data_IF_674852674443
#
_entry.id   IF_674852674443
#
_cell.length_a   1.000
_cell.length_b   1.000
_cell.length_c   1.000
_cell.angle_alpha   90.00
_cell.angle_beta   90.00
_cell.angle_gamma   90.00
#
_symmetry.space_group_name_H-M   'P 1'
#
loop_
_entity.id
_entity.type
_entity.pdbx_description
1 polymer ?
#
# COMPACT_ATOMS: atom_id res chain seq x y z
N UNK A 1 7.42 -16.67 -24.29
CA UNK A 1 8.45 -15.69 -23.77
C UNK A 1 8.09 -14.36 -23.16
N UNK A 2 7.91 -14.00 -21.99
CA UNK A 2 7.90 -12.89 -21.10
C UNK A 2 9.11 -12.52 -21.04
N UNK A 3 9.32 -11.64 -22.37
CA UNK A 3 10.87 -10.77 -21.45
C UNK A 3 10.84 -10.04 -19.96
N UNK A 4 12.04 -10.72 -19.72
CA UNK A 4 12.26 -10.45 -18.04
C UNK A 4 12.75 -8.72 -17.80
N UNK A 5 11.60 -7.84 -17.78
CA UNK A 5 11.67 -6.71 -17.10
C UNK A 5 12.71 -6.51 -16.38
N UNK A 6 13.78 -6.95 -16.08
CA UNK A 6 14.84 -6.58 -15.32
C UNK A 6 15.07 -4.97 -15.48
N UNK A 7 13.99 -4.07 -14.06
CA UNK A 7 14.08 -2.64 -14.91
C UNK A 7 15.87 -2.58 -14.59
N UNK A 8 16.68 -2.37 -15.13
CA UNK A 8 17.74 -1.54 -15.27
C UNK A 8 17.65 -0.70 -13.33
N UNK A 9 18.88 -0.46 -13.30
CA UNK A 9 18.79 0.14 -12.19
C UNK A 9 18.34 1.88 -11.90
N UNK A 10 17.11 2.03 -13.00
CA UNK A 10 16.44 3.39 -12.99
C UNK A 10 15.88 3.12 -11.32
N UNK A 11 15.82 4.74 -10.92
CA UNK A 11 14.83 5.08 -9.95
C UNK A 11 13.44 5.17 -10.25
N UNK A 12 13.09 4.13 -10.01
CA UNK A 12 11.54 3.75 -10.03
C UNK A 12 11.13 4.59 -8.91
N UNK A 13 9.19 5.28 -9.73
CA UNK A 13 9.08 6.17 -8.89
C UNK A 13 7.13 6.27 -9.75
N UNK A 14 6.26 6.66 -8.87
CA UNK A 14 5.20 6.39 -8.91
C UNK A 14 4.77 6.44 -10.64
N UNK A 15 5.13 6.96 -11.45
CA UNK A 15 4.88 7.19 -13.05
C UNK A 15 5.80 6.34 -13.44
N UNK A 16 6.24 5.56 -12.92
CA UNK A 16 7.18 4.16 -13.56
C UNK A 16 6.25 2.91 -14.13
N UNK A 17 6.17 2.54 -15.43
CA UNK A 17 4.81 1.54 -16.02
C UNK A 17 5.06 0.28 -15.11
N UNK A 18 5.84 -0.03 -14.49
CA UNK A 18 5.83 -1.35 -13.69
C UNK A 18 4.77 -1.18 -12.02
N UNK A 19 4.78 0.76 -11.43
CA UNK A 19 3.81 0.65 -10.26
C UNK A 19 2.42 0.86 -11.20
N UNK A 20 2.17 1.63 -12.59
CA UNK A 20 1.29 1.67 -13.00
C UNK A 20 0.34 0.31 -13.25
N UNK A 21 1.40 -0.74 -13.66
CA UNK A 21 0.75 -1.84 -14.21
C UNK A 21 0.28 -2.69 -12.51
N UNK A 22 1.27 -2.28 -11.16
CA UNK A 22 0.77 -2.95 -10.20
C UNK A 22 -0.66 -2.37 -9.85
N UNK A 23 -1.23 -0.71 -9.98
CA UNK A 23 -2.31 0.09 -9.78
C UNK A 23 -3.63 -1.26 -10.35
N UNK A 24 -3.11 -1.62 -11.93
CA UNK A 24 -4.06 -2.07 -12.67
C UNK A 24 -4.68 -3.35 -12.38
N UNK A 25 -3.17 -3.93 -11.84
CA UNK A 25 -3.39 -5.46 -11.35
C UNK A 25 -4.39 -5.80 -10.25
N UNK A 26 -4.35 -4.76 -9.47
CA UNK A 26 -5.23 -4.14 -8.10
C UNK A 26 -6.35 -4.15 -8.80
N UNK A 27 -6.72 -2.86 -9.37
CA UNK A 27 -7.90 -2.93 -9.94
C UNK A 27 -8.84 -3.58 -10.74
N UNK A 28 -8.16 -4.30 -11.68
CA UNK A 28 -8.49 -5.48 -12.23
C UNK A 28 -9.13 -6.98 -11.48
N UNK A 29 -8.26 -7.06 -10.30
CA UNK A 29 -8.63 -8.50 -9.25
C UNK A 29 -10.10 -7.87 -8.58
N UNK A 30 -9.95 -6.55 -8.40
CA UNK A 30 -11.31 -5.72 -7.74
C UNK A 30 -12.62 -5.91 -8.39
N UNK A 31 -12.35 -5.87 -9.68
CA UNK A 31 -13.07 -5.86 -11.22
C UNK A 31 -13.67 -7.41 -11.18
N UNK A 32 -13.16 -7.93 -10.59
CA UNK A 32 -13.20 -9.52 -10.92
C UNK A 32 -13.20 -10.37 -9.96
N UNK A 33 -13.71 -9.93 -8.48
CA UNK A 33 -13.54 -10.83 -7.42
C UNK A 33 -13.10 -11.41 -7.36
N UNK A 34 -11.54 -11.17 -7.52
CA UNK A 34 -10.16 -11.51 -6.79
C UNK A 34 -10.35 -10.97 -5.56
N UNK A 35 -10.60 -11.93 -4.32
CA UNK A 35 -10.55 -11.48 -2.91
C UNK A 35 -8.90 -11.52 -2.22
N UNK A 36 -8.16 -12.03 -2.93
CA UNK A 36 -6.94 -12.55 -2.81
C UNK A 36 -5.74 -12.55 -3.67
N UNK A 37 -4.79 -11.80 -2.65
CA UNK A 37 -3.71 -10.97 -4.17
C UNK A 37 -2.26 -10.92 -3.23
N UNK A 38 -1.26 -11.88 -3.88
CA UNK A 38 0.02 -11.65 -3.11
C UNK A 38 0.74 -10.81 -4.44
N UNK A 39 1.66 -9.29 -3.77
CA UNK A 39 2.22 -8.87 -4.41
C UNK A 39 3.75 -9.02 -3.85
N UNK A 40 5.06 -8.94 -4.86
CA UNK A 40 5.86 -9.28 -5.07
C UNK A 40 7.06 -7.79 -4.13
N UNK A 41 7.40 -7.57 -2.87
CA UNK A 41 7.18 -6.03 -2.77
C UNK A 41 8.33 -5.16 -3.24
N UNK A 42 9.39 -5.61 -3.77
CA UNK A 42 10.25 -5.53 -4.69
C UNK A 42 9.87 -5.56 -5.90
N UNK A 43 8.90 -5.63 -6.57
CA UNK A 43 8.50 -5.87 -7.83
C UNK A 43 9.45 -6.95 -8.52
N UNK A 44 10.51 -7.92 -8.05
CA UNK A 44 11.25 -8.46 -8.60
C UNK A 44 10.96 -10.11 -7.63
N UNK A 45 11.32 -11.11 -8.26
CA UNK A 45 11.71 -12.33 -7.33
C UNK A 45 12.94 -12.85 -6.66
N UNK A 46 13.81 -12.38 -7.09
CA UNK A 46 14.94 -12.99 -6.90
C UNK A 46 16.46 -12.05 -6.73
N UNK A 47 16.85 -11.68 -5.60
CA UNK A 47 18.33 -10.54 -5.10
C UNK A 47 18.80 -10.34 -5.63
N UNK A 48 19.31 -9.46 -6.32
CA UNK A 48 20.78 -9.17 -6.90
C UNK A 48 21.55 -8.70 -5.99
N UNK A 49 22.98 -8.36 -6.76
CA UNK A 49 24.49 -7.45 -5.95
C UNK A 49 23.97 -6.01 -6.09
N UNK A 50 23.52 -5.57 -6.68
CA UNK A 50 22.76 -4.17 -6.95
C UNK A 50 21.59 -3.75 -5.57
N UNK A 51 21.10 -4.69 -5.44
CA UNK A 51 19.75 -4.21 -3.75
C UNK A 51 20.47 -4.21 -2.66
N UNK A 52 20.82 -3.31 -2.30
CA UNK A 52 21.37 -2.04 -1.36
C UNK A 52 19.92 -2.20 -0.34
N UNK A 53 20.10 -1.98 0.82
CA UNK A 53 19.15 -2.05 1.82
C UNK A 53 18.22 -0.53 1.90
N UNK A 54 18.79 0.80 1.13
CA UNK A 54 18.35 1.81 0.61
C UNK A 54 17.49 1.46 -0.67
N UNK A 55 18.36 0.47 -1.61
CA UNK A 55 16.91 0.43 -2.38
C UNK A 55 16.31 -0.42 -2.33
N UNK A 56 15.82 -1.17 -1.61
CA UNK A 56 15.27 -2.09 -0.89
C UNK A 56 13.98 -1.74 -0.23
N UNK A 57 14.50 -0.64 0.62
CA UNK A 57 13.42 0.30 1.48
C UNK A 57 12.44 1.17 0.74
N UNK A 58 13.54 1.35 -0.44
CA UNK A 58 12.73 3.21 -1.07
C UNK A 58 11.76 1.81 -2.37
N UNK A 59 12.01 1.16 -2.89
CA UNK A 59 11.18 0.38 -3.54
C UNK A 59 9.56 -0.09 -2.99
N UNK A 60 9.85 -1.17 -1.63
CA UNK A 60 9.40 -1.69 -0.80
C UNK A 60 8.15 -0.07 -0.21
N UNK A 61 8.59 0.98 -0.14
CA UNK A 61 7.70 2.24 0.61
C UNK A 61 6.72 2.42 -0.77
N UNK A 62 7.79 2.50 -2.05
CA UNK A 62 6.56 2.86 -3.65
C UNK A 62 5.50 1.86 -3.40
N UNK A 63 5.70 0.90 -3.31
CA UNK A 63 4.42 -0.49 -3.42
C UNK A 63 3.56 -0.17 -2.34
N UNK A 64 4.22 -0.45 -0.76
CA UNK A 64 3.06 0.06 0.23
C UNK A 64 2.21 1.50 -0.16
N UNK A 65 3.02 2.26 -0.56
CA UNK A 65 2.10 3.30 -0.77
C UNK A 65 1.28 3.51 -2.15
N UNK A 66 1.72 3.01 -2.74
CA UNK A 66 0.74 2.91 -4.45
C UNK A 66 -0.26 1.98 -4.08
N UNK A 67 -0.28 0.72 -3.09
CA UNK A 67 -1.07 -0.03 -2.46
C UNK A 67 -2.21 0.59 -1.69
N UNK A 68 -1.92 1.26 -0.87
CA UNK A 68 -2.48 1.71 0.31
C UNK A 68 -3.43 3.32 -0.28
N UNK A 69 -2.86 3.72 -1.15
CA UNK A 69 -3.47 4.80 -2.23
C UNK A 69 -4.56 4.26 -3.03
N UNK A 70 -4.24 2.92 -3.57
CA UNK A 70 -5.21 2.42 -4.08
C UNK A 70 -6.30 1.51 -3.18
N UNK A 71 -6.28 0.75 -1.84
CA UNK A 71 -7.17 1.25 -0.63
C UNK A 71 -8.10 2.12 -0.65
N UNK A 72 -7.62 3.36 -0.55
CA UNK A 72 -8.45 4.11 0.29
C UNK A 72 -9.24 4.45 -0.93
N UNK A 73 -8.73 4.44 -2.25
CA UNK A 73 -9.75 5.05 -3.47
C UNK A 73 -10.47 3.82 -3.52
N UNK A 74 -10.62 2.88 -3.32
CA UNK A 74 -11.24 1.95 -3.80
C UNK A 74 -12.54 1.62 -2.43
N UNK A 75 -12.17 2.01 -1.46
CA UNK A 75 -13.03 2.04 -0.35
C UNK A 75 -14.38 3.11 -0.42
N UNK A 76 -13.73 4.24 -1.55
CA UNK A 76 -14.84 5.39 -2.12
C UNK A 76 -15.63 4.82 -2.95
N UNK A 77 -15.17 3.87 -4.39
CA UNK A 77 -15.96 3.45 -5.03
C UNK A 77 -16.88 2.38 -5.18
N UNK A 78 -16.88 1.77 -4.46
CA UNK A 78 -17.83 0.48 -4.37
C UNK A 78 -16.92 -0.81 -5.33
N UNK A 79 -17.47 -1.94 -4.48
CA UNK A 79 -17.08 -2.78 -5.45
C UNK A 79 -16.67 -4.32 -4.25
N UNK A 80 -16.04 -5.11 -5.09
CA UNK A 80 -15.69 -6.37 -3.81
C UNK A 80 -13.88 -5.97 -3.34
N UNK A 81 -14.00 -5.57 -1.99
CA UNK A 81 -12.96 -5.27 -1.31
C UNK A 81 -11.90 -6.63 -1.65
N UNK A 82 -10.81 -5.68 -1.34
CA UNK A 82 -9.25 -7.12 -1.46
C UNK A 82 -9.76 -7.11 -0.30
N UNK A 83 -10.17 -8.40 0.70
CA UNK A 83 -9.56 -9.29 1.77
C UNK A 83 -8.44 -9.66 2.04
N UNK A 84 -7.91 -10.38 1.19
CA UNK A 84 -6.72 -10.69 1.58
C UNK A 84 -5.36 -9.82 0.50
N UNK A 85 -4.38 -9.44 0.88
CA UNK A 85 -3.24 -8.67 0.87
C UNK A 85 -2.21 -9.33 1.35
N UNK A 86 -1.37 -9.81 0.83
CA UNK A 86 -0.06 -9.85 0.97
C UNK A 86 1.25 -9.81 -0.02
N UNK A 87 2.12 -9.14 1.23
CA UNK A 87 3.05 -8.49 0.31
C UNK A 87 4.09 -10.16 0.63
N UNK A 88 5.15 -10.87 -0.61
CA UNK A 88 6.34 -11.47 -0.86
C UNK A 88 7.40 -11.06 -0.90
N UNK A 89 8.59 -11.43 0.02
CA UNK A 89 9.70 -10.90 -0.36
C UNK A 89 10.59 -11.91 -0.93
N UNK A 90 11.51 -11.56 -2.08
CA UNK A 90 12.71 -12.05 -2.92
C UNK A 90 13.42 -13.21 -1.92
N UNK A 91 13.72 -14.38 -2.72
CA UNK A 91 14.29 -15.55 -1.85
C UNK A 91 15.64 -14.73 -1.89
N UNK A 92 16.42 -15.06 -0.34
CA UNK A 92 17.73 -14.81 -0.05
C UNK A 92 17.84 -13.48 0.47
N UNK A 93 16.37 -12.38 1.16
CA UNK A 93 16.50 -11.43 1.90
C UNK A 93 17.27 -12.09 3.14
N UNK A 94 17.95 -10.78 3.69
CA UNK A 94 18.29 -10.68 4.74
C UNK A 94 17.34 -10.57 6.11
N UNK A 95 17.38 -11.05 7.46
CA UNK A 95 16.38 -10.79 8.23
C UNK A 95 16.26 -9.31 8.76
N UNK A 96 17.20 -8.58 8.37
CA UNK A 96 17.72 -7.07 8.93
C UNK A 96 16.63 -6.58 7.83
N UNK A 97 16.93 -6.78 6.73
CA UNK A 97 16.12 -6.22 5.52
C UNK A 97 14.69 -6.17 5.92
N UNK A 98 14.42 -8.12 5.80
CA UNK A 98 12.86 -8.33 5.88
C UNK A 98 12.35 -7.57 7.36
N UNK A 99 12.99 -7.36 8.69
CA UNK A 99 12.55 -6.79 9.89
C UNK A 99 12.10 -5.26 9.27
N UNK A 100 13.35 -4.64 8.63
CA UNK A 100 12.83 -3.33 8.03
C UNK A 100 11.99 -3.04 7.43
N UNK A 101 11.75 -3.97 6.72
CA UNK A 101 9.98 -4.01 5.43
C UNK A 101 8.94 -3.91 5.86
N UNK A 102 9.15 -4.81 7.33
CA UNK A 102 7.89 -5.14 7.99
C UNK A 102 6.95 -4.39 8.71
N UNK A 103 8.39 -3.65 9.42
CA UNK A 103 8.39 -2.27 10.08
C UNK A 103 7.75 -0.82 9.73
N UNK A 104 7.77 -0.70 7.90
CA UNK A 104 7.21 0.16 7.13
C UNK A 104 5.86 -0.32 6.91
N UNK A 105 5.29 -1.22 7.23
CA UNK A 105 3.72 -1.57 6.93
C UNK A 105 2.45 -1.20 8.46
N UNK A 106 3.44 -1.20 9.42
CA UNK A 106 1.97 -0.57 10.37
C UNK A 106 2.24 1.16 10.26
N UNK A 107 3.61 1.44 9.89
CA UNK A 107 3.83 2.88 9.77
C UNK A 107 3.03 3.72 8.70
N UNK A 108 3.33 3.11 7.44
CA UNK A 108 2.54 3.14 5.86
C UNK A 108 1.29 3.02 6.08
N UNK A 109 0.70 1.77 6.73
CA UNK A 109 -1.05 1.74 7.07
C UNK A 109 -1.79 2.31 7.87
N UNK A 110 -1.23 2.75 8.58
CA UNK A 110 -2.02 3.78 9.94
C UNK A 110 -2.73 4.47 9.79
N UNK A 111 -3.83 4.42 9.69
CA UNK A 111 -5.34 5.01 9.64
C UNK A 111 -5.20 6.09 11.06
N UNK A 112 -5.49 7.37 10.71
CA UNK A 112 -5.22 8.49 11.42
C UNK A 112 -6.31 8.12 12.36
N UNK A 113 -6.40 8.37 13.67
CA UNK A 113 -7.61 8.12 14.44
C UNK A 113 -8.92 8.92 13.92
N UNK A 114 -9.75 8.54 13.84
CA UNK A 114 -11.17 9.93 13.49
C UNK A 114 -11.31 10.48 14.66
N UNK A 115 -11.17 11.64 14.93
CA UNK A 115 -11.54 13.08 15.75
C UNK A 115 -13.01 12.38 16.27
N UNK A 116 -13.05 12.01 17.11
CA UNK A 116 -14.70 11.25 17.75
C UNK A 116 -14.97 13.23 18.05
N UNK A 117 -16.22 13.96 17.35
CA UNK A 117 -16.83 14.90 17.58
C UNK A 117 -17.67 14.49 18.98
N UNK A 118 -17.06 15.18 20.05
CA UNK A 118 -18.46 15.08 21.03
C UNK A 118 -19.27 16.85 20.99
N UNK A 119 -20.48 16.21 20.43
CA UNK A 119 -21.22 17.26 20.90
C UNK A 119 -21.56 17.59 21.83
N UNK A 120 -21.20 18.64 22.69
CA UNK A 120 -21.47 19.22 23.90
C UNK A 120 -23.05 19.92 23.47
N UNK A 121 -24.21 19.12 24.24
CA UNK A 121 -25.29 19.74 24.56
C UNK A 121 -25.54 20.53 25.75
N UNK A 122 -25.25 21.82 25.38
CA UNK A 122 -25.27 22.44 26.26
C UNK A 122 -27.18 22.53 25.90
N UNK A 123 -27.98 22.27 27.28
CA UNK A 123 -29.73 23.16 27.07
C UNK A 123 -29.75 23.78 27.58
N UNK A 124 -30.39 24.56 25.83
CA UNK A 124 -30.73 26.22 25.84
C UNK A 124 -32.09 26.12 26.74
N UNK A 125 -31.87 26.90 28.01
CA UNK A 125 -33.46 27.47 28.84
C UNK A 125 -33.74 28.30 27.86
N UNK A 126 -34.72 28.87 27.31
CA UNK A 126 -35.65 29.67 27.20
C UNK A 126 -35.21 31.00 28.36
N UNK A 127 -34.48 32.32 27.88
CA UNK A 127 -34.82 33.18 28.65
C UNK A 127 -36.55 34.35 28.58
N UNK A 128 -37.13 33.98 29.54
CA UNK A 128 -38.73 35.15 29.86
C UNK A 128 -38.51 36.17 29.79
N UNK A 129 -39.07 36.30 28.92
CA UNK A 129 -39.19 38.17 28.74
C UNK A 129 -39.73 38.96 30.11
N UNK A 130 -39.05 39.86 30.03
CA UNK A 130 -40.02 41.38 30.16
C UNK A 130 -39.42 42.42 29.73
#
# INVERSE_FOLDING_TARGET
MFRRITPSSDDINSRHPAILGLRNILKTACSNDITTLTVPVLLMHEMSEEMTVAWCTKRAELVFKCVKGFMIEMASWGGSELKNLQFLVPKGISEDVFGTLAMMLPSIFRVSNPLVFKVSSTPHTPKNGK
#
